data_IF_834527653068
#
_entry.id   IF_834527653068
#
_cell.length_a   1.000
_cell.length_b   1.000
_cell.length_c   1.000
_cell.angle_alpha   90.00
_cell.angle_beta   90.00
_cell.angle_gamma   90.00
#
_symmetry.space_group_name_H-M   'P 1'
#
loop_
_entity.id
_entity.type
_entity.pdbx_description
1 polymer ?
#
# COMPACT_ATOMS: atom_id res chain seq x y z
N UNK A 1 6.27 -19.19 -45.49
CA UNK A 1 6.44 -17.35 -45.66
C UNK A 1 5.13 -17.22 -45.47
N UNK A 2 5.01 -15.93 -44.97
CA UNK A 2 4.42 -14.53 -44.63
C UNK A 2 2.94 -14.27 -45.34
N UNK A 3 1.93 -13.93 -45.12
CA UNK A 3 1.35 -12.66 -44.25
C UNK A 3 0.27 -12.34 -43.75
N UNK A 4 -0.36 -11.65 -43.14
CA UNK A 4 -1.39 -11.17 -42.32
C UNK A 4 -2.94 -10.97 -43.24
N UNK A 5 -4.01 -11.24 -42.63
CA UNK A 5 -4.92 -10.18 -42.64
C UNK A 5 -5.92 -10.67 -41.40
N UNK A 6 -6.15 -9.72 -40.57
CA UNK A 6 -6.71 -8.76 -39.62
C UNK A 6 -8.31 -8.13 -40.24
N UNK A 7 -8.84 -8.34 -38.95
CA UNK A 7 -10.44 -8.84 -38.54
C UNK A 7 -11.13 -8.05 -39.03
N UNK A 8 -12.06 -7.58 -39.39
CA UNK A 8 -12.68 -6.34 -40.80
C UNK A 8 -14.05 -6.11 -39.82
N UNK A 9 -14.05 -5.46 -38.63
CA UNK A 9 -14.72 -5.18 -37.76
C UNK A 9 -14.63 -3.87 -37.20
N UNK A 10 -14.46 -2.86 -37.86
CA UNK A 10 -14.43 -1.59 -37.16
C UNK A 10 -14.43 -0.14 -37.82
N UNK A 11 -15.77 -0.13 -38.38
CA UNK A 11 -16.00 1.22 -38.87
C UNK A 11 -17.86 1.46 -38.71
N UNK A 12 -18.37 1.86 -37.63
CA UNK A 12 -18.69 3.51 -37.68
C UNK A 12 -19.97 3.50 -38.43
N UNK A 13 -21.28 3.47 -37.50
CA UNK A 13 -22.18 3.84 -38.40
C UNK A 13 -23.25 5.42 -36.63
N UNK A 14 -23.19 6.06 -37.15
CA UNK A 14 -22.82 7.24 -36.17
C UNK A 14 -23.89 8.09 -35.98
N UNK A 15 -25.55 7.16 -36.10
CA UNK A 15 -26.60 7.75 -36.25
C UNK A 15 -27.41 7.05 -35.22
N UNK A 16 -27.20 6.50 -33.88
CA UNK A 16 -28.27 5.91 -33.31
C UNK A 16 -27.22 5.80 -31.58
N UNK A 17 -27.47 7.02 -31.12
CA UNK A 17 -27.28 7.51 -29.70
C UNK A 17 -28.48 7.11 -28.81
N UNK A 18 -28.39 6.11 -27.96
CA UNK A 18 -29.50 5.64 -27.08
C UNK A 18 -28.84 6.49 -26.17
N UNK A 19 -29.82 7.59 -25.55
CA UNK A 19 -29.76 7.96 -24.37
C UNK A 19 -29.30 6.80 -22.90
N UNK A 20 -28.67 6.26 -23.30
CA UNK A 20 -28.41 4.65 -21.75
C UNK A 20 -27.00 5.18 -21.57
N UNK A 21 -27.00 6.32 -20.49
CA UNK A 21 -26.08 6.14 -19.12
C UNK A 21 -26.23 7.40 -18.25
N UNK A 22 -26.84 8.20 -18.46
CA UNK A 22 -26.70 9.75 -18.28
C UNK A 22 -27.09 9.23 -16.58
N UNK A 23 -28.24 7.92 -16.35
CA UNK A 23 -28.66 7.64 -15.01
C UNK A 23 -27.54 6.75 -14.43
N UNK A 24 -26.13 6.34 -15.06
CA UNK A 24 -25.68 5.11 -14.55
C UNK A 24 -24.62 6.60 -14.23
N UNK A 25 -24.26 7.52 -14.51
CA UNK A 25 -23.29 8.57 -14.34
C UNK A 25 -23.73 9.44 -13.09
N UNK A 26 -25.06 10.15 -13.46
CA UNK A 26 -25.63 10.32 -12.16
C UNK A 26 -25.57 9.65 -10.72
N UNK A 27 -25.98 9.22 -10.92
CA UNK A 27 -25.71 8.22 -9.22
C UNK A 27 -23.50 7.81 -9.23
N UNK A 28 -23.34 8.46 -10.23
CA UNK A 28 -21.73 7.86 -9.78
C UNK A 28 -21.30 9.13 -9.58
N UNK A 29 -21.38 10.34 -9.58
CA UNK A 29 -21.79 11.83 -9.27
C UNK A 29 -21.80 12.50 -7.89
N UNK A 30 -23.18 11.68 -7.18
CA UNK A 30 -23.70 12.37 -6.39
C UNK A 30 -23.47 11.35 -4.95
N UNK A 31 -22.29 11.91 -4.28
CA UNK A 31 -21.95 11.69 -2.88
C UNK A 31 -20.45 11.48 -2.82
N UNK A 32 -19.31 12.29 -2.49
CA UNK A 32 -19.23 12.74 -1.14
C UNK A 32 -18.22 11.39 -0.07
N UNK A 33 -16.94 11.43 -0.46
CA UNK A 33 -16.24 10.73 0.76
C UNK A 33 -16.39 9.30 -0.01
N UNK A 34 -14.50 9.04 -0.61
CA UNK A 34 -14.52 7.46 -0.82
C UNK A 34 -14.70 6.88 0.65
N UNK A 35 -15.44 5.61 0.17
CA UNK A 35 -15.76 4.60 1.68
C UNK A 35 -14.60 3.77 1.93
N UNK A 36 -14.43 3.93 3.37
CA UNK A 36 -13.03 2.97 3.57
C UNK A 36 -13.34 1.50 3.94
N UNK A 37 -11.99 0.95 4.73
CA UNK A 37 -12.73 -0.67 5.13
C UNK A 37 -13.64 -0.26 6.61
N UNK A 38 -12.80 0.86 7.23
CA UNK A 38 -13.68 0.71 8.46
C UNK A 38 -15.44 1.02 8.63
N UNK A 39 -15.87 1.49 7.32
CA UNK A 39 -17.13 1.63 6.66
C UNK A 39 -17.76 0.20 6.59
N UNK A 40 -16.97 -0.46 6.03
CA UNK A 40 -17.32 -1.91 5.37
C UNK A 40 -17.27 -2.56 6.79
N UNK A 41 -16.95 -2.32 7.83
CA UNK A 41 -16.29 -2.87 9.08
C UNK A 41 -17.96 -2.76 9.48
N UNK A 42 -18.31 -1.30 9.59
CA UNK A 42 -19.39 -0.90 10.54
C UNK A 42 -20.40 -1.41 9.90
N UNK A 43 -20.78 -1.23 8.29
CA UNK A 43 -21.72 -2.14 7.77
C UNK A 43 -22.22 -3.23 8.01
N UNK A 44 -21.36 -4.24 8.43
CA UNK A 44 -21.32 -5.83 8.43
C UNK A 44 -21.81 -5.64 9.93
N UNK A 45 -20.86 -5.10 10.49
CA UNK A 45 -21.88 -5.36 11.94
C UNK A 45 -23.33 -4.77 12.23
N UNK A 46 -23.49 -3.44 10.83
CA UNK A 46 -25.30 -3.56 11.17
C UNK A 46 -25.74 -4.59 10.51
N UNK A 47 -25.00 -4.90 9.45
CA UNK A 47 -26.20 -6.35 9.06
C UNK A 47 -26.58 -7.38 9.98
N UNK A 48 -25.29 -7.61 11.01
CA UNK A 48 -25.68 -8.80 11.51
C UNK A 48 -26.15 -8.53 13.18
N UNK A 49 -26.35 -7.04 13.14
CA UNK A 49 -27.72 -6.46 14.15
C UNK A 49 -28.92 -6.58 13.64
N UNK A 50 -28.92 -6.92 12.24
CA UNK A 50 -30.74 -7.31 11.67
C UNK A 50 -30.56 -6.04 10.61
N UNK A 51 -29.68 -5.00 10.42
CA UNK A 51 -29.94 -4.24 8.94
C UNK A 51 -29.82 -5.10 7.85
N UNK A 52 -30.81 -4.56 7.19
CA UNK A 52 -30.99 -5.06 5.58
C UNK A 52 -29.86 -4.52 4.46
N UNK A 53 -29.35 -5.43 3.86
CA UNK A 53 -28.10 -5.22 3.13
C UNK A 53 -28.42 -4.03 1.92
N UNK A 54 -29.34 -3.24 2.12
CA UNK A 54 -29.74 -2.38 1.24
C UNK A 54 -30.15 -1.09 2.08
N UNK A 55 -30.35 -1.10 2.70
CA UNK A 55 -30.41 -0.16 4.28
C UNK A 55 -28.87 0.69 4.41
N UNK A 56 -27.59 -0.81 4.94
CA UNK A 56 -26.29 -0.33 5.02
C UNK A 56 -25.53 -0.11 3.54
N UNK A 57 -26.28 -0.52 2.37
CA UNK A 57 -25.57 0.67 1.34
C UNK A 57 -25.57 1.88 1.23
N UNK A 58 -27.19 2.26 1.29
CA UNK A 58 -27.40 4.03 1.59
C UNK A 58 -26.92 4.24 3.03
N UNK A 59 -26.89 3.88 3.89
CA UNK A 59 -26.50 4.53 4.99
C UNK A 59 -24.77 4.81 4.85
N UNK A 60 -24.11 3.87 4.74
CA UNK A 60 -22.53 4.07 4.63
C UNK A 60 -21.93 4.40 3.06
N UNK A 61 -22.84 4.43 1.92
CA UNK A 61 -22.51 4.82 1.24
C UNK A 61 -21.59 3.60 -0.22
N UNK A 62 -22.02 2.38 0.68
CA UNK A 62 -21.01 1.61 -0.06
C UNK A 62 -21.20 0.78 -1.25
N UNK A 63 -21.52 0.40 -2.43
CA UNK A 63 -21.72 -0.63 -3.23
C UNK A 63 -21.87 -2.00 -2.58
N UNK A 64 -23.46 -2.35 -3.37
CA UNK A 64 -23.94 -3.06 -2.91
C UNK A 64 -22.97 -4.82 -3.35
N UNK A 65 -22.35 -4.41 -4.30
CA UNK A 65 -21.35 -5.34 -4.77
C UNK A 65 -20.45 -5.80 -3.92
N UNK A 66 -19.74 -4.66 -3.19
CA UNK A 66 -18.85 -4.46 -1.93
C UNK A 66 -18.78 -5.08 -1.28
N UNK A 67 -20.17 -5.15 -0.28
CA UNK A 67 -20.93 -5.83 0.71
C UNK A 67 -21.18 -7.31 0.46
N UNK A 68 -21.36 -7.38 -0.56
CA UNK A 68 -21.98 -8.63 -0.76
C UNK A 68 -20.76 -9.71 -1.09
N UNK A 69 -19.54 -9.28 -1.82
CA UNK A 69 -18.40 -9.88 -1.70
C UNK A 69 -17.58 -9.87 -0.40
N UNK A 70 -17.45 -8.81 0.54
CA UNK A 70 -17.15 -9.16 2.08
C UNK A 70 -17.80 -10.36 3.17
N UNK A 71 -19.00 -10.00 2.69
CA UNK A 71 -20.03 -11.31 3.07
C UNK A 71 -19.45 -13.14 2.86
N UNK A 72 -19.47 -12.96 1.46
CA UNK A 72 -18.92 -13.48 1.01
C UNK A 72 -17.63 -14.09 1.29
N UNK A 73 -17.02 -13.55 2.11
CA UNK A 73 -15.62 -13.98 2.47
C UNK A 73 -14.69 -13.41 1.69
N UNK A 74 -14.52 -12.49 0.61
CA UNK A 74 -13.66 -11.79 0.01
C UNK A 74 -12.69 -10.77 0.44
N UNK A 75 -11.08 -11.03 0.51
CA UNK A 75 -10.59 -10.06 0.55
C UNK A 75 -11.06 -8.59 0.34
N UNK A 76 -9.98 -8.06 1.04
CA UNK A 76 -9.63 -6.66 0.16
C UNK A 76 -8.54 -6.55 -0.41
N UNK A 77 -8.64 -5.64 -1.06
CA UNK A 77 -7.02 -5.63 -2.39
C UNK A 77 -6.19 -5.60 -1.35
N UNK A 78 -6.05 -4.52 -0.51
CA UNK A 78 -5.05 -4.56 0.17
C UNK A 78 -4.59 -6.28 0.95
N UNK A 79 -5.55 -6.73 1.50
CA UNK A 79 -5.85 -7.91 2.47
C UNK A 79 -5.08 -9.01 1.38
N UNK A 80 -6.06 -9.29 0.43
CA UNK A 80 -5.27 -10.15 -0.45
C UNK A 80 -3.52 -9.81 -1.19
N UNK A 81 -3.51 -8.42 -1.46
CA UNK A 81 -1.76 -8.08 -1.69
C UNK A 81 -0.84 -8.51 -0.33
N UNK A 82 -1.19 -8.48 1.09
CA UNK A 82 -0.19 -8.67 1.75
C UNK A 82 -0.08 -10.13 1.89
N UNK A 83 -0.86 -10.95 1.38
CA UNK A 83 -0.44 -12.51 0.98
C UNK A 83 -0.05 -12.81 -0.04
N UNK A 84 0.63 -11.58 -0.89
CA UNK A 84 1.55 -11.82 -2.10
C UNK A 84 3.07 -11.44 -1.69
N UNK A 85 3.32 -10.49 -0.66
CA UNK A 85 4.30 -10.17 -0.14
C UNK A 85 5.44 -11.30 -0.72
N UNK A 86 6.42 -11.31 -0.38
CA UNK A 86 7.84 -11.87 -0.42
C UNK A 86 8.03 -11.78 1.23
N UNK A 87 8.19 -10.72 2.13
CA UNK A 87 8.55 -10.76 3.38
C UNK A 87 7.31 -10.34 4.29
N UNK A 88 7.27 -11.31 5.23
CA UNK A 88 5.48 -11.16 5.95
C UNK A 88 5.44 -10.29 6.94
N UNK A 89 3.89 -9.66 6.92
CA UNK A 89 3.91 -8.22 7.48
C UNK A 89 4.30 -8.34 8.92
N UNK A 90 5.08 -9.13 9.74
CA UNK A 90 5.29 -9.32 10.68
C UNK A 90 6.84 -9.25 10.84
N UNK A 91 7.56 -9.53 9.90
CA UNK A 91 8.75 -9.01 9.75
C UNK A 91 8.64 -7.57 8.74
N UNK A 92 8.01 -7.31 7.94
CA UNK A 92 7.81 -5.94 7.55
C UNK A 92 7.45 -4.82 9.30
N UNK A 93 7.00 -5.10 9.94
CA UNK A 93 6.72 -4.40 11.13
C UNK A 93 8.07 -4.30 11.97
N UNK A 94 8.86 -5.30 12.20
CA UNK A 94 10.20 -5.40 12.77
C UNK A 94 10.98 -4.57 12.11
N UNK A 95 11.22 -4.53 10.70
CA UNK A 95 12.37 -3.68 9.84
C UNK A 95 11.71 -2.45 10.39
N UNK A 96 10.56 -2.16 10.27
CA UNK A 96 10.03 -0.17 10.25
C UNK A 96 10.37 -0.30 11.60
N UNK A 97 10.14 -0.59 12.79
CA UNK A 97 10.89 -0.37 14.33
C UNK A 97 12.03 -0.21 14.39
N UNK A 98 12.83 -1.35 13.78
CA UNK A 98 14.31 -1.21 13.44
C UNK A 98 14.96 0.33 13.05
N UNK A 99 13.73 0.82 11.83
CA UNK A 99 14.66 2.09 10.85
C UNK A 99 13.97 3.28 12.19
N UNK A 100 13.05 2.98 12.60
CA UNK A 100 12.51 3.71 13.94
C UNK A 100 13.32 4.28 15.27
N UNK A 101 13.96 2.95 15.35
CA UNK A 101 14.96 3.28 16.27
C UNK A 101 16.21 3.58 15.63
N UNK A 102 16.90 3.14 14.81
CA UNK A 102 18.25 3.44 14.16
C UNK A 102 17.71 5.40 13.81
N UNK A 103 16.54 5.87 13.42
CA UNK A 103 16.06 7.57 13.63
C UNK A 103 16.72 8.30 14.68
N UNK A 104 15.64 7.34 15.94
CA UNK A 104 16.25 7.69 17.59
C UNK A 104 17.45 7.92 17.71
N UNK A 105 18.30 6.94 17.22
CA UNK A 105 19.42 6.96 17.38
C UNK A 105 20.36 8.25 16.82
N UNK A 106 19.60 8.87 15.92
CA UNK A 106 20.16 10.66 15.11
C UNK A 106 20.72 9.48 14.30
N UNK A 107 20.96 8.22 13.51
CA UNK A 107 21.15 7.59 12.51
C UNK A 107 19.86 7.40 11.42
N UNK A 108 19.99 7.75 10.11
CA UNK A 108 18.96 7.62 8.94
C UNK A 108 19.58 6.16 8.25
N UNK A 109 18.79 4.97 8.14
CA UNK A 109 19.66 4.21 7.36
C UNK A 109 19.00 4.41 5.99
N UNK A 110 20.22 4.09 5.11
CA UNK A 110 20.07 4.15 3.16
C UNK A 110 19.02 3.15 2.74
N UNK A 111 18.42 3.82 1.59
CA UNK A 111 17.17 2.61 0.91
C UNK A 111 17.93 1.20 1.07
N UNK A 112 19.92 1.25 0.58
CA UNK A 112 20.35 0.13 0.31
C UNK A 112 20.60 -0.90 1.64
N UNK A 113 20.75 -0.29 2.53
CA UNK A 113 21.07 -0.58 3.94
C UNK A 113 19.77 -1.34 4.17
N UNK A 114 18.72 -0.88 4.55
CA UNK A 114 17.30 -1.24 4.07
C UNK A 114 16.60 -2.64 3.32
N UNK A 115 17.17 -2.17 1.94
CA UNK A 115 16.99 -3.59 1.49
C UNK A 115 18.04 -4.50 1.64
N UNK A 116 19.43 -4.41 1.61
CA UNK A 116 20.06 -5.50 2.24
C UNK A 116 19.83 -6.45 3.85
N UNK A 117 18.94 -5.68 4.84
CA UNK A 117 18.75 -6.37 5.97
C UNK A 117 17.30 -6.92 5.37
N UNK A 118 16.37 -6.53 4.56
CA UNK A 118 15.21 -6.89 3.82
C UNK A 118 15.53 -8.09 3.17
N UNK A 119 16.78 -8.38 2.53
CA UNK A 119 17.04 -9.42 1.76
C UNK A 119 17.91 -10.67 2.93
N UNK A 120 18.62 -10.22 3.69
CA UNK A 120 18.83 -10.81 4.65
C UNK A 120 17.46 -11.47 5.99
N UNK A 121 16.42 -10.99 6.03
CA UNK A 121 15.58 -11.92 6.95
C UNK A 121 14.85 -12.12 5.65
N UNK A 122 14.83 -12.29 4.37
CA UNK A 122 14.07 -12.91 3.73
C UNK A 122 15.08 -14.09 3.56
N UNK A 123 16.27 -14.45 3.66
CA UNK A 123 17.55 -15.56 3.13
C UNK A 123 17.30 -16.33 4.65
N UNK A 124 16.99 -15.64 5.83
CA UNK A 124 17.17 -16.66 7.13
C UNK A 124 15.94 -17.64 6.94
N UNK A 125 15.07 -17.24 6.27
CA UNK A 125 13.12 -18.35 5.67
C UNK A 125 13.68 -19.03 4.86
N UNK A 126 15.20 -19.55 4.68
CA UNK A 126 15.42 -20.55 3.24
C UNK A 126 14.89 -20.34 2.02
N UNK A 127 14.96 -19.30 1.63
CA UNK A 127 15.06 -18.41 0.13
C UNK A 127 16.43 -17.96 -0.08
N UNK A 128 16.89 -18.42 -1.69
CA UNK A 128 17.70 -17.02 -1.96
C UNK A 128 17.25 -16.42 -2.84
N UNK A 129 16.46 -15.40 -2.41
CA UNK A 129 15.65 -14.54 -2.97
C UNK A 129 16.14 -12.90 -2.91
N UNK A 130 16.03 -12.21 -4.12
CA UNK A 130 16.44 -11.17 -3.57
C UNK A 130 14.77 -10.07 -4.04
N UNK A 131 14.94 -9.57 -3.28
CA UNK A 131 13.98 -7.95 -3.61
C UNK A 131 13.59 -7.64 -4.87
N UNK A 132 12.68 -7.69 -5.20
CA UNK A 132 12.28 -6.08 -6.45
C UNK A 132 12.66 -5.01 -6.02
N UNK A 133 12.95 -4.12 -7.65
CA UNK A 133 13.37 -2.95 -7.56
C UNK A 133 12.63 -1.70 -7.12
N UNK A 134 11.25 -2.22 -7.10
CA UNK A 134 10.36 -1.31 -6.60
C UNK A 134 9.55 -2.10 -5.16
N UNK A 135 10.44 -2.93 -4.10
CA UNK A 135 10.14 -2.81 -3.20
C UNK A 135 10.49 -1.97 -1.82
N UNK A 136 11.41 -1.13 -2.06
CA UNK A 136 11.32 -0.10 -1.13
C UNK A 136 10.32 0.99 -1.13
N UNK A 137 10.12 1.40 -2.26
CA UNK A 137 9.20 2.20 -2.61
C UNK A 137 7.40 1.80 -1.94
N UNK A 138 7.08 0.49 -2.07
CA UNK A 138 6.43 -0.41 -1.98
C UNK A 138 6.19 -0.31 0.03
N UNK A 139 7.59 -0.62 0.52
CA UNK A 139 7.45 -0.39 1.74
C UNK A 139 7.71 0.42 2.23
N UNK A 140 7.77 1.31 1.73
CA UNK A 140 7.56 3.20 2.61
C UNK A 140 6.01 3.63 2.47
N UNK A 141 5.53 2.94 1.34
CA UNK A 141 4.13 3.60 1.14
C UNK A 141 3.09 2.46 1.94
N UNK A 142 3.98 1.38 2.31
CA UNK A 142 2.84 0.51 3.61
C UNK A 142 3.19 0.94 4.92
N UNK A 143 4.20 1.74 4.92
CA UNK A 143 5.37 1.82 6.85
C UNK A 143 4.88 4.20 6.60
N UNK A 144 4.36 4.73 6.40
CA UNK A 144 4.43 5.97 6.13
C UNK A 144 4.59 6.78 7.19
N UNK A 145 4.76 5.99 8.58
CA UNK A 145 5.69 6.69 9.77
C UNK A 145 6.75 6.81 9.62
N UNK A 146 7.82 5.95 8.96
CA UNK A 146 9.00 5.85 8.42
C UNK A 146 9.49 7.33 7.56
N UNK A 147 8.52 7.52 6.61
CA UNK A 147 8.84 8.94 5.45
C UNK A 147 8.23 10.02 6.49
N UNK A 148 7.36 10.58 7.54
CA UNK A 148 7.29 11.39 7.90
C UNK A 148 7.94 12.84 8.57
N UNK A 149 9.70 11.99 8.80
CA UNK A 149 10.52 12.74 9.51
C UNK A 149 11.58 12.86 8.48
N UNK A 150 11.95 14.30 8.72
CA UNK A 150 13.07 15.26 7.37
C UNK A 150 14.30 14.91 8.07
N UNK A 151 15.16 13.89 7.20
CA UNK A 151 16.16 13.73 7.78
C UNK A 151 17.11 14.97 8.07
N UNK A 152 17.76 15.31 8.91
CA UNK A 152 18.85 16.08 9.17
C UNK A 152 19.86 15.47 8.56
N UNK A 153 20.70 16.11 7.33
CA UNK A 153 22.10 15.51 7.32
C UNK A 153 22.92 15.99 8.74
N UNK A 154 23.80 14.77 9.05
CA UNK A 154 24.57 14.91 10.22
C UNK A 154 25.84 15.35 9.51
N UNK A 155 25.80 16.76 10.15
CA UNK A 155 27.12 17.83 9.63
C UNK A 155 28.52 16.86 9.94
N UNK A 156 29.24 17.14 8.76
CA UNK A 156 30.64 16.03 8.45
C UNK A 156 31.27 16.85 9.43
N UNK A 157 31.35 17.77 9.89
CA UNK A 157 32.13 18.81 11.23
C UNK A 157 31.82 17.72 12.21
N UNK A 158 30.85 17.17 12.42
CA UNK A 158 30.65 16.49 14.29
C UNK A 158 30.87 15.39 13.84
N UNK A 159 31.33 14.69 12.86
CA UNK A 159 31.54 13.48 12.50
C UNK A 159 33.13 13.45 12.69
N UNK A 160 33.57 14.03 11.79
CA UNK A 160 34.87 14.32 12.09
C UNK A 160 35.94 15.48 13.08
N UNK A 161 35.01 15.95 14.25
CA UNK A 161 35.00 16.19 15.41
C UNK A 161 35.43 15.23 16.62
N UNK A 162 34.79 13.92 16.12
CA UNK A 162 35.21 12.90 16.88
C UNK A 162 35.91 12.35 16.67
N UNK A 163 37.10 12.93 16.27
CA UNK A 163 38.47 11.90 16.17
C UNK A 163 39.20 11.34 17.63
N UNK A 164 40.04 10.04 17.79
CA UNK A 164 40.55 9.65 18.62
C UNK A 164 41.67 10.71 19.35
N UNK A 165 42.20 11.62 18.55
CA UNK A 165 43.01 12.99 19.45
C UNK A 165 42.08 14.12 19.86
N UNK A 166 40.93 13.90 19.56
CA UNK A 166 40.07 15.07 20.12
C UNK A 166 39.80 13.99 21.65
N UNK A 167 39.28 13.05 21.32
CA UNK A 167 38.66 12.34 22.62
C UNK A 167 39.87 11.81 23.69
N UNK A 168 41.57 11.86 23.13
CA UNK A 168 42.32 11.14 24.20
C UNK A 168 42.86 12.61 24.58
N UNK A 169 41.97 13.72 24.59
CA UNK A 169 42.80 15.02 25.42
C UNK A 169 41.78 15.26 26.72
N UNK A 170 40.77 14.32 26.74
CA UNK A 170 39.81 14.60 27.72
C UNK A 170 39.35 13.20 28.70
N UNK A 171 40.45 12.34 28.61
CA UNK A 171 40.69 11.26 29.73
C UNK A 171 42.31 10.87 29.51
#
# INVERSE_FOLDING_TARGET
MLKSLTDHRYQRNARNEPQLNLFVRSNFLAMTKPYTEDDIAAALFAIAGGMSMRKACSEYGIPRTTLHNRINGHLSHKKGAQNLQKIAPVQERALANWILVQEALGTSPTHRQIRELGESILNLEGGDLSLGKRWIHSFLERNPEIKTKRQYKIDNARINGATTEIISKFF
#
